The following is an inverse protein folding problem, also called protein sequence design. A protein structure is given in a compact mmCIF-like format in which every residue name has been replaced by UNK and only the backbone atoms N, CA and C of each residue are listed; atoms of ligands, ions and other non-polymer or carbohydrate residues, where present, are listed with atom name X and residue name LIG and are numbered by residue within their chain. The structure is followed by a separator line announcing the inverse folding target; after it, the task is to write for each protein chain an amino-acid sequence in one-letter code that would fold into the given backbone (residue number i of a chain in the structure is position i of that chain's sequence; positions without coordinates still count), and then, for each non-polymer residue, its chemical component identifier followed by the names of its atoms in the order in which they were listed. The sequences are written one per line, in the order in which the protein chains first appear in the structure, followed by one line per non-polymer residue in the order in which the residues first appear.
data_IF_798477996190
#
_entry.id   IF_798477996190
#
_cell.length_a   1.000
_cell.length_b   1.000
_cell.length_c   1.000
_cell.angle_alpha   90.00
_cell.angle_beta   90.00
_cell.angle_gamma   90.00
#
_symmetry.space_group_name_H-M   'P 1'
#
loop_
_entity.id
_entity.type
_entity.pdbx_description
1 polymer ?
#
# COMPACT_ATOMS: atom_id res chain seq x y z
N UNK A 1 -0.77 42.65 48.89
CA UNK A 1 -2.13 43.19 48.45
C UNK A 1 -1.76 43.15 46.74
N UNK A 2 -2.03 41.74 46.00
CA UNK A 2 -2.69 41.47 44.84
C UNK A 2 -3.88 41.27 44.58
N UNK A 3 -4.43 42.12 43.30
CA UNK A 3 -5.85 41.89 42.41
C UNK A 3 -5.54 41.06 41.47
N UNK A 4 -6.90 40.25 41.05
CA UNK A 4 -6.86 39.30 40.14
C UNK A 4 -7.10 40.41 38.52
N UNK A 5 -6.08 40.30 37.89
CA UNK A 5 -6.39 41.24 36.37
C UNK A 5 -7.75 40.64 35.89
N UNK A 6 -8.60 39.50 36.14
CA UNK A 6 -9.48 39.29 35.16
C UNK A 6 -10.59 39.56 35.90
N UNK A 7 -10.73 39.60 37.22
CA UNK A 7 -12.28 39.72 38.36
C UNK A 7 -12.08 40.67 39.00
N UNK A 8 -10.91 41.21 39.48
CA UNK A 8 -10.99 42.06 40.51
C UNK A 8 -10.51 41.86 41.92
N UNK A 9 -11.20 40.57 41.66
CA UNK A 9 -10.90 40.05 43.53
C UNK A 9 -9.24 40.04 44.17
N UNK A 10 -9.00 40.39 45.45
CA UNK A 10 -7.89 40.47 46.07
C UNK A 10 -7.52 39.31 46.01
N UNK A 11 -5.84 38.62 46.10
CA UNK A 11 -5.68 37.50 45.85
C UNK A 11 -4.89 37.86 47.54
N UNK A 12 -5.24 35.91 47.58
CA UNK A 12 -4.30 35.58 48.77
C UNK A 12 -2.39 35.93 48.70
N UNK A 13 -1.70 36.21 49.43
CA UNK A 13 0.17 36.14 49.34
C UNK A 13 0.32 34.54 49.25
N UNK A 14 0.78 34.53 47.60
CA UNK A 14 1.30 33.61 47.18
C UNK A 14 0.00 32.34 46.33
N UNK A 15 -0.55 33.15 46.07
CA UNK A 15 -1.76 32.24 45.50
C UNK A 15 -1.07 32.39 43.90
N UNK A 16 -1.60 30.94 43.78
CA UNK A 16 -0.75 30.62 41.89
C UNK A 16 -2.31 30.45 41.10
N UNK A 17 -3.40 30.77 42.03
CA UNK A 17 -4.76 31.37 40.59
C UNK A 17 -5.94 32.04 41.89
N UNK A 18 -6.46 32.57 40.92
CA UNK A 18 -7.46 33.26 41.27
C UNK A 18 -9.02 32.08 42.18
N UNK A 19 -8.96 32.01 43.41
CA UNK A 19 -9.93 31.36 43.88
C UNK A 19 -11.16 31.82 43.62
N UNK A 20 -11.54 32.69 42.93
CA UNK A 20 -12.88 33.44 42.35
C UNK A 20 -13.33 33.12 41.01
N UNK A 21 -12.22 32.99 40.04
CA UNK A 21 -12.57 32.69 37.76
C UNK A 21 -11.67 31.79 37.78
N UNK A 22 -10.02 31.77 38.50
CA UNK A 22 -9.54 30.56 38.06
C UNK A 22 -8.33 31.12 37.41
N UNK A 23 -8.27 32.09 37.09
CA UNK A 23 -6.99 32.97 36.83
C UNK A 23 -5.88 32.87 36.64
N UNK A 24 -5.04 32.67 36.57
CA UNK A 24 -3.17 32.26 37.25
C UNK A 24 -2.84 33.50 37.55
N UNK A 25 -2.63 33.66 39.10
CA UNK A 25 -2.03 35.18 39.26
C UNK A 25 -0.72 35.07 39.19
N UNK A 26 -0.30 35.83 38.18
CA UNK A 26 1.29 35.98 37.79
C UNK A 26 1.10 36.25 36.46
N UNK A 27 1.60 37.26 35.41
CA UNK A 27 1.81 38.05 34.29
C UNK A 27 3.07 37.24 33.85
N UNK A 28 2.82 37.30 32.04
CA UNK A 28 4.17 37.27 31.44
C UNK A 28 4.78 36.15 31.70
N UNK A 29 4.99 34.74 30.51
CA UNK A 29 5.68 34.21 29.95
C UNK A 29 7.14 33.24 29.72
N UNK A 30 6.72 31.92 30.07
CA UNK A 30 6.96 30.86 29.53
C UNK A 30 6.28 29.89 29.43
N UNK A 31 6.14 28.90 28.24
CA UNK A 31 5.41 27.76 28.03
C UNK A 31 4.91 26.58 28.82
N UNK A 32 3.41 26.55 29.02
CA UNK A 32 2.71 25.63 28.69
C UNK A 32 1.43 25.55 28.14
N UNK A 33 1.84 25.75 26.72
CA UNK A 33 0.85 25.40 25.86
C UNK A 33 0.36 24.24 26.28
N UNK A 34 -0.74 23.65 26.60
CA UNK A 34 -1.31 22.60 26.76
C UNK A 34 -2.54 22.63 25.71
N UNK A 35 -1.57 22.00 24.34
CA UNK A 35 -2.32 22.20 23.05
C UNK A 35 -3.33 21.52 23.61
N UNK A 36 -4.80 21.76 23.43
CA UNK A 36 -6.22 21.85 23.80
C UNK A 36 -6.26 21.10 22.01
N UNK A 37 -5.81 20.67 21.64
CA UNK A 37 -6.76 19.92 19.99
C UNK A 37 -8.06 19.35 20.41
N UNK A 38 -8.95 20.63 19.62
CA UNK A 38 -10.28 20.58 19.45
C UNK A 38 -10.52 18.87 19.23
N UNK A 39 -11.34 18.33 19.92
CA UNK A 39 -11.32 16.62 19.62
C UNK A 39 -12.89 17.17 18.78
N UNK A 40 -12.81 16.96 17.96
CA UNK A 40 -14.27 17.12 16.53
C UNK A 40 -14.05 17.05 15.52
N UNK A 41 -13.07 16.42 15.04
CA UNK A 41 -12.91 15.84 13.58
C UNK A 41 -14.09 15.32 12.81
N UNK A 42 -15.33 15.73 12.66
CA UNK A 42 -16.34 14.77 12.31
C UNK A 42 -15.52 13.76 11.47
N UNK A 43 -15.69 12.44 11.56
CA UNK A 43 -15.16 11.27 10.86
C UNK A 43 -16.24 10.68 10.08
N UNK A 44 -16.38 11.16 8.86
CA UNK A 44 -17.19 10.49 8.30
C UNK A 44 -16.88 8.86 7.79
N UNK A 45 -18.20 8.25 7.70
CA UNK A 45 -17.54 6.72 7.04
C UNK A 45 -17.24 6.83 5.99
N UNK A 46 -16.48 6.22 5.26
CA UNK A 46 -15.46 5.78 3.97
C UNK A 46 -16.51 5.66 2.80
N UNK A 47 -17.60 4.50 3.08
CA UNK A 47 -18.42 3.82 2.46
C UNK A 47 -19.65 4.85 2.35
N UNK A 48 -20.50 5.77 3.06
CA UNK A 48 -21.71 5.90 3.16
C UNK A 48 -21.67 7.51 3.31
N UNK A 49 -20.94 7.85 3.68
CA UNK A 49 -20.47 9.68 4.29
C UNK A 49 -20.98 9.83 4.86
N UNK A 50 -21.82 8.83 5.73
CA UNK A 50 -22.54 9.07 7.22
C UNK A 50 -21.53 9.28 8.05
N UNK A 51 -22.10 10.45 9.75
CA UNK A 51 -21.26 11.04 10.54
C UNK A 51 -20.89 9.64 11.40
N UNK A 52 -19.59 9.41 11.78
CA UNK A 52 -19.36 8.31 13.12
C UNK A 52 -18.99 8.95 14.19
N UNK A 53 -19.19 7.96 15.33
CA UNK A 53 -18.51 8.23 16.54
C UNK A 53 -17.42 7.91 16.61
N UNK A 54 -16.17 8.80 17.60
CA UNK A 54 -15.25 7.95 17.60
C UNK A 54 -14.60 6.43 17.89
N UNK A 55 -16.03 5.87 18.85
CA UNK A 55 -15.78 4.61 19.50
C UNK A 55 -17.09 3.62 18.48
N UNK A 56 -17.14 4.14 17.19
CA UNK A 56 -17.95 3.15 16.27
C UNK A 56 -16.82 1.88 15.46
N UNK A 57 -17.26 0.84 15.91
CA UNK A 57 -16.54 -0.50 15.14
C UNK A 57 -17.34 -0.56 13.85
N UNK A 58 -18.71 -0.65 14.03
CA UNK A 58 -19.49 -0.87 12.40
C UNK A 58 -20.42 0.82 12.11
N UNK A 59 -20.46 0.77 10.90
CA UNK A 59 -21.14 2.36 10.74
C UNK A 59 -22.58 1.68 10.62
N UNK A 60 -23.52 2.29 11.64
CA UNK A 60 -24.54 2.32 11.63
C UNK A 60 -25.47 2.17 10.23
N UNK A 61 -25.38 3.11 9.22
CA UNK A 61 -25.62 3.45 7.91
C UNK A 61 -25.89 2.00 7.12
N UNK A 62 -24.85 1.67 6.86
CA UNK A 62 -24.52 0.48 5.78
C UNK A 62 -23.56 -0.97 6.25
N UNK A 63 -23.49 -0.41 7.37
CA UNK A 63 -23.17 -2.05 8.49
C UNK A 63 -21.43 -2.54 8.04
N UNK A 64 -20.83 -1.07 7.60
CA UNK A 64 -19.11 -1.96 7.16
C UNK A 64 -18.33 -1.38 8.41
N UNK A 65 -17.61 -2.89 8.80
CA UNK A 65 -16.76 -2.35 10.46
C UNK A 65 -15.78 -2.11 10.02
N UNK A 66 -15.21 -1.04 11.03
CA UNK A 66 -14.64 0.27 10.91
C UNK A 66 -13.11 -0.27 11.15
N UNK A 67 -12.94 -1.29 12.55
CA UNK A 67 -12.01 -2.21 12.21
C UNK A 67 -10.76 -1.84 11.26
N UNK A 68 -9.66 -1.11 11.14
CA UNK A 68 -8.61 -1.07 10.36
C UNK A 68 -8.88 -0.36 9.34
N UNK A 69 -9.89 0.69 9.03
CA UNK A 69 -9.99 1.73 8.09
C UNK A 69 -9.45 3.20 8.58
N UNK A 70 -7.82 2.48 8.18
CA UNK A 70 -6.78 3.74 8.03
C UNK A 70 -6.86 3.86 7.01
N UNK A 71 -7.71 5.13 6.49
CA UNK A 71 -7.79 5.19 4.53
C UNK A 71 -6.38 5.02 4.07
N UNK A 72 -5.96 4.27 2.99
CA UNK A 72 -4.52 3.94 2.50
C UNK A 72 -4.09 4.67 2.06
N UNK A 73 -3.35 5.80 2.76
CA UNK A 73 -2.16 6.33 2.47
C UNK A 73 -0.93 5.87 1.92
N UNK A 74 -0.83 4.54 2.48
CA UNK A 74 -0.12 3.71 1.60
C UNK A 74 0.35 3.93 0.26
N UNK A 75 -1.03 3.32 -0.79
CA UNK A 75 -1.00 3.16 -1.97
C UNK A 75 -1.21 4.41 -2.56
N UNK A 76 -1.82 5.77 -1.91
CA UNK A 76 -2.02 6.90 -2.45
C UNK A 76 -0.42 7.59 -2.72
N UNK A 77 0.69 7.00 -1.70
CA UNK A 77 1.62 7.61 -1.89
C UNK A 77 2.68 6.94 -1.78
N UNK A 78 2.64 5.18 -2.22
CA UNK A 78 3.60 4.68 -2.64
C UNK A 78 4.66 5.09 -4.47
N UNK A 79 3.29 6.12 -5.16
CA UNK A 79 4.41 6.55 -6.70
C UNK A 79 5.67 7.02 -5.71
N UNK A 80 5.14 8.41 -4.95
CA UNK A 80 5.90 9.56 -4.61
C UNK A 80 7.25 8.82 -3.39
N UNK A 81 6.90 8.06 -2.94
CA UNK A 81 7.48 7.34 -1.87
C UNK A 81 8.70 6.27 -2.54
N UNK A 82 8.00 5.61 -3.53
CA UNK A 82 9.16 4.83 -4.66
C UNK A 82 10.11 6.04 -5.19
N UNK A 83 9.58 6.97 -5.80
CA UNK A 83 10.60 7.81 -6.67
C UNK A 83 11.46 8.52 -5.54
N UNK A 84 11.20 8.80 -4.61
CA UNK A 84 12.08 9.61 -3.46
C UNK A 84 12.74 8.43 -3.19
N UNK A 85 12.86 7.01 -3.33
CA UNK A 85 13.35 6.06 -2.61
C UNK A 85 14.91 6.10 -3.31
N UNK A 86 16.02 5.89 -3.16
CA UNK A 86 17.23 5.65 -4.45
C UNK A 86 16.96 4.40 -5.03
N UNK A 87 18.02 4.54 -6.45
CA UNK A 87 17.33 3.40 -7.80
C UNK A 87 17.92 2.05 -7.02
N UNK A 88 18.90 2.15 -6.08
CA UNK A 88 19.59 0.99 -5.87
C UNK A 88 18.11 -0.22 -4.94
N UNK A 89 17.75 0.96 -4.21
CA UNK A 89 16.89 0.28 -3.14
C UNK A 89 15.28 0.11 -3.46
N UNK A 90 14.98 0.74 -4.51
CA UNK A 90 13.68 0.15 -5.48
C UNK A 90 13.55 -1.04 -5.52
N UNK A 91 14.11 -2.29 -5.54
CA UNK A 91 13.93 -3.52 -4.96
C UNK A 91 13.00 -3.81 -4.05
N UNK A 92 13.78 -3.42 -3.15
CA UNK A 92 13.26 -3.76 -1.64
C UNK A 92 12.32 -3.01 -1.17
N UNK A 93 12.16 -2.02 -1.30
CA UNK A 93 10.85 -1.26 -1.57
C UNK A 93 9.61 -1.77 -2.05
N UNK A 94 9.82 -2.12 -3.21
CA UNK A 94 8.59 -2.60 -3.95
C UNK A 94 8.10 -4.12 -3.30
N UNK A 95 9.08 -4.93 -3.11
CA UNK A 95 8.93 -6.54 -2.78
C UNK A 95 8.10 -6.05 -1.02
N UNK A 96 8.95 -5.18 -0.19
CA UNK A 96 8.36 -4.74 1.09
C UNK A 96 6.93 -4.41 1.15
N UNK A 97 6.88 -3.62 0.66
CA UNK A 97 5.14 -2.83 0.01
C UNK A 97 4.04 -4.11 0.65
N UNK A 98 3.06 -4.01 1.37
CA UNK A 98 2.20 -4.72 1.90
C UNK A 98 1.09 -4.98 0.40
N UNK A 99 0.64 -6.17 0.63
CA UNK A 99 -0.59 -6.03 -0.57
C UNK A 99 -1.77 -5.32 0.03
N UNK A 100 -2.78 -4.54 -0.31
CA UNK A 100 -3.66 -4.05 0.28
C UNK A 100 -4.95 -4.95 0.00
N UNK A 101 -5.48 -5.27 1.74
CA UNK A 101 -6.64 -5.84 1.68
C UNK A 101 -8.20 -5.34 0.91
N UNK A 102 -8.10 -3.89 1.08
CA UNK A 102 -9.64 -2.99 0.95
C UNK A 102 -9.61 -2.59 -0.90
N UNK A 103 -10.63 -2.71 -1.20
CA UNK A 103 -11.05 -3.64 -2.98
C UNK A 103 -10.44 -2.08 -3.80
N UNK A 104 -10.68 -1.17 -3.58
CA UNK A 104 -10.46 -0.25 -4.25
C UNK A 104 -9.12 0.55 -4.15
N UNK A 105 -8.23 -0.03 -3.23
CA UNK A 105 -6.71 0.52 -3.26
C UNK A 105 -6.23 -1.11 -3.84
N UNK A 106 -6.45 -2.15 -3.64
CA UNK A 106 -6.06 -3.23 -4.56
C UNK A 106 -5.99 -3.35 -5.95
N UNK A 107 -7.29 -2.52 -6.03
CA UNK A 107 -7.55 -1.87 -7.54
C UNK A 107 -6.54 -1.13 -7.96
N UNK A 108 -6.29 -0.12 -7.42
CA UNK A 108 -5.33 1.21 -7.61
C UNK A 108 -3.96 0.48 -7.58
N UNK A 109 -3.21 -0.37 -6.95
CA UNK A 109 -2.25 -0.68 -6.83
C UNK A 109 -1.98 -1.72 -7.75
N UNK A 110 -3.30 -2.73 -7.81
CA UNK A 110 -3.17 -3.53 -9.23
C UNK A 110 -2.76 -2.63 -10.60
N UNK A 111 -3.43 -1.90 -10.77
CA UNK A 111 -3.14 -0.41 -12.01
C UNK A 111 -1.44 -0.28 -11.76
N UNK A 112 -1.13 0.22 -11.59
CA UNK A 112 0.34 0.10 -10.85
C UNK A 112 0.95 -0.85 -11.56
N UNK A 113 0.47 -2.20 -10.72
CA UNK A 113 1.78 -2.91 -10.86
C UNK A 113 1.19 -3.29 -12.33
N UNK A 114 0.16 -3.45 -13.01
CA UNK A 114 0.28 -4.18 -14.51
C UNK A 114 0.45 -3.04 -15.28
N UNK A 115 0.60 -1.55 -14.91
CA UNK A 115 1.60 -0.78 -15.69
C UNK A 115 3.17 -0.96 -15.78
N UNK A 116 3.34 -1.03 -14.64
CA UNK A 116 4.82 -1.75 -14.43
C UNK A 116 5.53 -2.73 -15.01
N UNK A 117 4.78 -3.77 -15.07
CA UNK A 117 5.20 -5.16 -15.48
C UNK A 117 5.14 -5.05 -16.77
N UNK A 118 4.24 -4.78 -17.48
CA UNK A 118 3.92 -4.43 -19.15
C UNK A 118 5.08 -3.56 -19.71
N UNK A 119 5.79 -2.65 -19.30
CA UNK A 119 6.65 -1.66 -19.87
C UNK A 119 7.52 -2.73 -20.79
N UNK A 120 7.93 -2.52 -21.74
CA UNK A 120 9.60 -3.34 -22.55
C UNK A 120 10.37 -2.84 -21.64
N UNK A 121 11.10 -3.85 -21.53
CA UNK A 121 12.75 -4.13 -20.69
C UNK A 121 13.78 -4.51 -21.20
N UNK A 122 14.37 -3.67 -21.71
CA UNK A 122 16.11 -4.60 -22.06
C UNK A 122 16.94 -4.01 -21.14
N UNK A 123 16.69 -4.32 -20.32
CA UNK A 123 17.97 -4.33 -18.95
C UNK A 123 18.79 -5.80 -19.04
N UNK A 124 20.35 -5.14 -19.17
CA UNK A 124 20.56 -6.70 -18.69
C UNK A 124 20.39 -7.84 -17.59
N UNK A 125 20.74 -8.39 -17.59
CA UNK A 125 20.73 -9.31 -16.75
C UNK A 125 20.94 -8.99 -15.53
N UNK A 126 20.54 -9.16 -13.78
CA UNK A 126 21.00 -8.83 -12.70
C UNK A 126 21.59 -6.93 -13.13
N UNK A 127 21.15 -6.76 -13.58
CA UNK A 127 21.00 -5.16 -13.62
C UNK A 127 20.38 -4.86 -12.16
N UNK A 128 20.61 -2.97 -12.12
CA UNK A 128 19.16 -2.80 -11.28
C UNK A 128 18.40 -2.75 -12.19
N UNK A 129 17.36 -2.02 -12.87
CA UNK A 129 16.25 -2.34 -14.02
C UNK A 129 15.78 -3.79 -13.97
N UNK A 130 17.08 -4.67 -14.34
CA UNK A 130 16.28 -6.18 -14.23
C UNK A 130 15.53 -6.69 -12.09
N UNK A 131 16.27 -6.16 -11.67
CA UNK A 131 15.91 -6.22 -10.02
C UNK A 131 14.86 -5.78 -10.08
N UNK A 132 14.61 -4.62 -10.34
CA UNK A 132 13.21 -3.65 -9.75
C UNK A 132 11.92 -4.24 -10.96
N UNK A 133 12.47 -4.57 -11.95
CA UNK A 133 11.59 -5.45 -12.71
C UNK A 133 10.61 -6.86 -12.00
N UNK A 134 11.63 -7.53 -11.45
CA UNK A 134 12.00 -8.93 -10.84
C UNK A 134 10.97 -8.38 -9.64
N UNK A 135 11.00 -7.82 -8.92
CA UNK A 135 10.25 -6.95 -8.05
C UNK A 135 9.12 -6.87 -8.32
N UNK A 136 8.58 -6.15 -8.93
CA UNK A 136 7.29 -6.04 -10.13
C UNK A 136 6.54 -7.07 -10.51
N UNK A 137 7.23 -8.15 -11.40
CA UNK A 137 6.21 -9.24 -11.32
C UNK A 137 6.45 -9.99 -10.14
N UNK A 138 7.00 -9.90 -9.11
CA UNK A 138 7.11 -10.90 -8.15
C UNK A 138 5.66 -10.42 -7.25
N UNK A 139 5.03 -9.00 -6.62
CA UNK A 139 4.18 -7.95 -6.75
C UNK A 139 2.80 -8.84 -7.62
N UNK A 140 3.05 -8.73 -8.67
CA UNK A 140 1.97 -8.90 -9.62
C UNK A 140 1.37 -10.23 -9.29
N UNK A 141 2.07 -11.56 -8.88
CA UNK A 141 1.91 -12.88 -8.61
C UNK A 141 1.01 -12.48 -7.40
N UNK A 142 2.08 -12.01 -6.22
CA UNK A 142 1.51 -11.87 -4.99
C UNK A 142 -0.36 -11.43 -5.12
N UNK A 143 -0.57 -10.31 -5.87
CA UNK A 143 -1.75 -9.96 -6.48
C UNK A 143 -2.98 -10.96 -6.85
N UNK A 144 -1.84 -11.27 -8.01
CA UNK A 144 -3.21 -12.77 -8.41
C UNK A 144 -3.46 -13.81 -7.12
N UNK A 145 -2.62 -13.99 -6.82
CA UNK A 145 -2.82 -15.36 -5.60
C UNK A 145 -3.61 -14.44 -4.37
N UNK A 146 -3.94 -13.13 -4.43
CA UNK A 146 -4.52 -12.57 -3.32
C UNK A 146 -5.73 -12.46 -3.80
N UNK A 147 -6.04 -12.10 -4.86
CA UNK A 147 -7.27 -11.26 -5.50
C UNK A 147 -8.64 -12.56 -5.30
N UNK A 148 -8.72 -13.64 -5.07
CA UNK A 148 -9.84 -14.58 -4.59
C UNK A 148 -10.41 -14.54 -3.18
N UNK A 149 -9.31 -14.32 -2.02
CA UNK A 149 -9.49 -13.46 -1.18
C UNK A 149 -10.03 -12.60 -0.89
N UNK A 150 -10.04 -11.71 -1.43
CA UNK A 150 -10.53 -10.10 -1.48
C UNK A 150 -11.31 -10.25 -1.73
N UNK A 151 -12.19 -10.94 -2.57
CA UNK A 151 -13.65 -10.56 -3.81
C UNK A 151 -14.08 -11.77 -3.66
N UNK A 152 -14.13 -12.78 -2.40
CA UNK A 152 -14.89 -14.20 -1.84
C UNK A 152 -15.86 -13.73 -1.81
N UNK A 153 -16.77 -12.88 -1.49
CA UNK A 153 -18.19 -12.11 -1.41
C UNK A 153 -18.29 -11.31 -2.52
N UNK A 154 -17.71 -11.21 -3.46
CA UNK A 154 -18.25 -10.05 -4.87
C UNK A 154 -17.46 -10.89 -6.13
N UNK A 155 -18.47 -11.83 -6.68
CA UNK A 155 -18.24 -12.25 -7.98
C UNK A 155 -17.69 -11.44 -9.03
N UNK A 156 -18.44 -10.23 -9.62
CA UNK A 156 -18.28 -9.44 -10.16
C UNK A 156 -16.63 -8.90 -10.21
N UNK A 157 -16.74 -8.14 -9.26
CA UNK A 157 -14.94 -7.78 -8.90
C UNK A 157 -14.19 -8.59 -9.28
N UNK A 158 -14.13 -10.28 -9.03
CA UNK A 158 -13.78 -10.95 -9.21
C UNK A 158 -13.20 -11.38 -10.60
N UNK A 159 -14.36 -11.07 -11.19
CA UNK A 159 -14.26 -11.70 -12.58
C UNK A 159 -13.59 -10.29 -13.78
N UNK A 160 -13.75 -8.88 -13.01
CA UNK A 160 -12.91 -8.10 -13.58
C UNK A 160 -11.46 -8.08 -14.04
N UNK A 161 -11.13 -8.70 -12.08
CA UNK A 161 -9.46 -8.93 -11.83
C UNK A 161 -9.07 -9.85 -12.54
N UNK A 162 -10.19 -11.17 -12.69
CA UNK A 162 -9.88 -12.03 -13.21
C UNK A 162 -9.26 -11.85 -14.85
N UNK A 163 -10.08 -10.92 -15.55
CA UNK A 163 -10.12 -10.31 -16.72
C UNK A 163 -8.97 -9.57 -16.92
N UNK A 164 -8.57 -8.68 -16.05
CA UNK A 164 -6.99 -7.72 -16.19
C UNK A 164 -5.96 -8.80 -16.48
N UNK A 165 -5.54 -9.51 -15.28
CA UNK A 165 -5.15 -11.04 -15.15
C UNK A 165 -5.10 -11.85 -16.65
N UNK A 166 -5.86 -12.13 -17.35
CA UNK A 166 -5.86 -12.65 -18.43
C UNK A 166 -5.06 -11.73 -19.94
N UNK A 167 -5.28 -10.63 -19.42
CA UNK A 167 -5.41 -9.55 -20.62
C UNK A 167 -4.13 -9.18 -20.74
N UNK A 168 -3.14 -9.36 -18.90
CA UNK A 168 -1.73 -8.42 -19.00
C UNK A 168 -0.71 -9.41 -19.72
N UNK A 169 -0.07 -8.86 -20.62
CA UNK A 169 1.15 -10.06 -21.17
C UNK A 169 2.13 -9.17 -20.30
N UNK A 170 3.02 -10.05 -19.68
CA UNK A 170 4.17 -9.59 -19.09
C UNK A 170 5.31 -10.35 -20.18
N UNK A 171 5.99 -9.24 -19.99
CA UNK A 171 6.70 -9.27 -21.26
C UNK A 171 8.35 -9.90 -20.86
N UNK A 172 8.05 -10.66 -21.20
CA UNK A 172 9.59 -11.64 -20.62
C UNK A 172 10.97 -11.08 -21.06
N UNK A 173 11.71 -10.59 -20.28
CA UNK A 173 13.23 -10.73 -20.89
C UNK A 173 13.75 -11.70 -22.26
N UNK A 174 14.50 -11.44 -23.27
CA UNK A 174 15.29 -11.99 -24.20
C UNK A 174 15.96 -12.80 -24.09
N UNK A 175 16.85 -13.21 -22.77
CA UNK A 175 17.30 -14.10 -22.36
C UNK A 175 16.52 -15.26 -21.99
N UNK A 176 15.31 -15.02 -21.37
CA UNK A 176 14.75 -16.31 -20.70
C UNK A 176 14.01 -16.79 -22.28
N UNK A 177 13.75 -15.96 -23.14
CA UNK A 177 13.58 -16.31 -24.44
C UNK A 177 14.46 -17.47 -25.33
N UNK A 178 16.09 -17.00 -25.47
CA UNK A 178 16.56 -17.55 -25.57
C UNK A 178 17.07 -18.70 -24.41
N UNK A 179 17.33 -19.36 -23.55
CA UNK A 179 16.85 -19.92 -22.55
C UNK A 179 16.09 -21.18 -23.03
N UNK A 180 14.54 -20.52 -22.97
CA UNK A 180 13.89 -21.32 -23.36
C UNK A 180 13.79 -22.21 -24.99
N UNK A 181 14.54 -21.38 -25.86
CA UNK A 181 14.84 -21.95 -26.96
C UNK A 181 16.03 -22.73 -27.11
N UNK A 182 17.19 -22.54 -26.16
CA UNK A 182 18.32 -23.84 -26.30
C UNK A 182 17.61 -24.92 -25.50
N UNK A 183 17.44 -24.39 -24.41
CA UNK A 183 16.61 -25.75 -23.88
C UNK A 183 15.78 -26.78 -24.78
N UNK A 184 15.10 -26.39 -25.12
CA UNK A 184 13.60 -26.66 -26.03
C UNK A 184 14.22 -27.32 -27.48
N UNK A 185 15.62 -26.65 -27.82
CA UNK A 185 16.16 -27.13 -28.78
C UNK A 185 17.03 -28.42 -28.49
N UNK A 186 17.66 -28.33 -27.56
CA UNK A 186 18.82 -29.87 -27.07
C UNK A 186 17.49 -30.66 -26.69
N UNK A 187 15.67 -30.32 -26.04
CA UNK A 187 15.00 -31.85 -25.67
C UNK A 187 14.68 -32.27 -27.27
N UNK A 188 14.40 -31.44 -27.91
CA UNK A 188 14.02 -32.10 -29.93
C UNK A 188 15.15 -33.44 -30.27
N UNK A 189 16.40 -32.50 -29.73
CA UNK A 189 17.66 -33.53 -30.64
C UNK A 189 17.72 -34.69 -29.84
N UNK A 190 17.23 -34.27 -28.02
CA UNK A 190 17.66 -35.74 -27.80
C UNK A 190 16.30 -36.50 -27.98
N UNK A 191 14.90 -36.46 -28.43
CA UNK A 191 13.86 -36.88 -28.90
C UNK A 191 14.31 -37.55 -30.55
N UNK A 192 15.00 -36.60 -30.93
CA UNK A 192 15.33 -37.05 -32.38
C UNK A 192 16.63 -38.25 -32.12
N UNK A 193 17.41 -37.82 -31.56
CA UNK A 193 18.47 -39.40 -31.35
C UNK A 193 17.88 -40.29 -30.78
N UNK A 194 16.54 -40.41 -29.56
CA UNK A 194 15.73 -41.78 -29.39
C UNK A 194 15.30 -42.18 -30.21
N UNK A 195 14.38 -41.40 -31.24
CA UNK A 195 13.88 -42.03 -32.81
C UNK A 195 14.61 -42.49 -33.46
N UNK A 196 15.51 -41.84 -34.01
CA UNK A 196 16.80 -42.54 -34.58
C UNK A 196 17.27 -43.58 -34.29
N UNK A 197 17.73 -44.18 -33.27
CA UNK A 197 17.98 -45.64 -32.29
C UNK A 197 16.78 -46.05 -32.21
N UNK A 198 15.61 -45.95 -32.31
CA UNK A 198 14.73 -46.59 -31.95
C UNK A 198 14.47 -47.71 -33.52
N UNK A 199 14.48 -46.52 -34.33
CA UNK A 199 14.53 -46.85 -35.88
C UNK A 199 15.84 -47.78 -36.70
N UNK A 200 17.09 -47.63 -35.64
CA UNK A 200 18.02 -48.89 -36.32
C UNK A 200 18.67 -47.82 -37.08
N UNK A 201 18.58 -46.63 -37.08
CA UNK A 201 19.43 -45.74 -38.32
C UNK A 201 21.08 -45.03 -37.55
N UNK A 202 20.74 -44.77 -36.19
CA UNK A 202 21.94 -45.10 -35.82
C UNK A 202 22.52 -46.34 -34.90
N UNK A 203 23.26 -46.89 -34.75
CA UNK A 203 24.03 -48.20 -34.17
C UNK A 203 24.22 -47.43 -32.92
#
# INVERSE_FOLDING_TARGET
MAFCQNCGKELMDGAKFCDSCGTPAGNTGSENQRKQVFDGELKKCPSCGAILSSDDLKCPQCGIELRNIKASSSVTNFNSDLFNTPKSDRSDFITSFPIPNAKEDFFEFLYITVGSVTQPCSAPLGSIDDQIRTAWINKYKQLKTRAPFIFAKDPESLAQVNQIFKTTKIRMPLWQKFLIFVFGGFAALIVLLVVLTKLGILN
#
